data_IF_030752051890
#
_entry.id   IF_030752051890
#
_cell.length_a   1.000
_cell.length_b   1.000
_cell.length_c   1.000
_cell.angle_alpha   90.00
_cell.angle_beta   90.00
_cell.angle_gamma   90.00
#
_symmetry.space_group_name_H-M   'P 1'
#
loop_
_entity.id
_entity.type
_entity.pdbx_description
1 polymer ?
#
# COMPACT_ATOMS: atom_id res chain seq x y z
N UNK A 1 6.30 -15.30 -12.89
CA UNK A 1 5.83 -13.73 -13.82
C UNK A 1 4.91 -12.84 -13.01
N UNK A 2 5.18 -12.07 -12.63
CA UNK A 2 4.09 -10.67 -12.29
C UNK A 2 2.84 -10.68 -12.75
N UNK A 3 1.72 -10.52 -12.05
CA UNK A 3 0.55 -10.36 -12.82
C UNK A 3 -0.01 -8.74 -12.96
N UNK A 4 -0.78 -8.22 -13.69
CA UNK A 4 -0.97 -7.37 -13.75
C UNK A 4 -2.47 -6.96 -12.39
N UNK A 5 -2.48 -5.90 -12.13
CA UNK A 5 -3.33 -5.86 -11.06
C UNK A 5 -5.33 -6.52 -11.24
N UNK A 6 -5.70 -6.04 -12.06
CA UNK A 6 -6.98 -6.39 -13.02
C UNK A 6 -6.74 -8.05 -13.11
N UNK A 7 -5.73 -8.78 -13.92
CA UNK A 7 -6.15 -10.09 -14.00
C UNK A 7 -6.23 -10.71 -12.50
N UNK A 8 -5.04 -10.33 -11.55
CA UNK A 8 -5.51 -10.82 -10.11
C UNK A 8 -6.89 -10.57 -9.45
N UNK A 9 -7.16 -9.66 -9.78
CA UNK A 9 -8.51 -9.25 -9.30
C UNK A 9 -9.48 -10.31 -10.49
N UNK A 10 -9.50 -10.56 -11.68
CA UNK A 10 -10.82 -11.77 -12.33
C UNK A 10 -10.51 -13.14 -11.55
N UNK A 11 -9.03 -13.09 -11.32
CA UNK A 11 -9.01 -15.03 -10.90
C UNK A 11 -9.40 -14.90 -9.23
N UNK A 12 -9.35 -13.75 -8.35
CA UNK A 12 -10.20 -13.66 -7.42
C UNK A 12 -11.46 -13.66 -7.46
N UNK A 13 -12.07 -12.83 -8.34
CA UNK A 13 -13.38 -13.22 -8.60
C UNK A 13 -14.10 -14.54 -8.85
N UNK A 14 -13.10 -14.90 -10.14
CA UNK A 14 -13.46 -16.59 -10.27
C UNK A 14 -13.26 -17.30 -8.82
N UNK A 15 -12.32 -17.13 -8.23
CA UNK A 15 -12.42 -18.54 -6.94
C UNK A 15 -13.69 -17.68 -6.23
N UNK A 16 -14.05 -16.72 -5.48
CA UNK A 16 -14.95 -16.01 -4.97
C UNK A 16 -16.17 -16.47 -5.38
N UNK A 17 -16.50 -16.66 -6.88
CA UNK A 17 -17.76 -17.68 -7.17
C UNK A 17 -17.54 -18.61 -7.08
N UNK A 18 -16.70 -19.38 -7.63
CA UNK A 18 -16.50 -21.11 -7.61
C UNK A 18 -16.96 -21.36 -5.98
N UNK A 19 -16.26 -20.60 -4.78
CA UNK A 19 -16.67 -20.54 -3.33
C UNK A 19 -17.80 -20.16 -3.02
N UNK A 20 -18.53 -19.26 -3.95
CA UNK A 20 -19.85 -18.28 -3.51
C UNK A 20 -19.92 -17.80 -2.12
N UNK A 21 -18.73 -16.99 -2.01
CA UNK A 21 -18.31 -16.73 -1.16
C UNK A 21 -19.22 -15.46 -0.40
N UNK A 22 -20.01 -14.54 -1.36
CA UNK A 22 -20.90 -13.89 -1.25
C UNK A 22 -22.18 -13.97 -1.34
N UNK A 23 -22.39 -15.26 -1.30
CA UNK A 23 -24.14 -15.92 -1.86
C UNK A 23 -24.87 -15.86 -0.95
N UNK A 24 -25.92 -14.89 -0.58
CA UNK A 24 -27.23 -14.63 -0.09
C UNK A 24 -27.60 -16.19 0.18
N UNK A 25 -28.10 -16.42 1.37
CA UNK A 25 -29.44 -18.05 1.52
C UNK A 25 -30.29 -17.75 0.24
N UNK A 26 -30.54 -18.17 -0.96
CA UNK A 26 -31.65 -18.24 -1.35
C UNK A 26 -31.30 -17.96 -2.68
N UNK A 27 -30.20 -17.37 -2.65
CA UNK A 27 -29.23 -16.41 -4.19
C UNK A 27 -29.52 -17.33 -5.25
N UNK A 28 -30.35 -17.35 -6.48
CA UNK A 28 -30.17 -18.28 -7.67
C UNK A 28 -29.44 -17.39 -8.69
N UNK A 29 -29.14 -16.70 -8.91
CA UNK A 29 -28.99 -15.67 -9.53
C UNK A 29 -27.25 -15.63 -9.58
N UNK A 30 -27.17 -16.01 -10.89
CA UNK A 30 -25.53 -15.99 -11.22
C UNK A 30 -24.88 -14.38 -11.19
N UNK A 31 -25.72 -14.03 -12.03
CA UNK A 31 -24.99 -12.19 -12.56
C UNK A 31 -24.53 -11.91 -11.61
N UNK A 32 -25.65 -11.43 -10.42
CA UNK A 32 -25.36 -10.31 -9.08
C UNK A 32 -24.12 -11.10 -8.48
N UNK A 33 -24.53 -12.46 -8.38
CA UNK A 33 -22.88 -12.73 -7.23
C UNK A 33 -21.86 -12.79 -7.73
N UNK A 34 -21.51 -13.08 -9.33
CA UNK A 34 -20.42 -12.05 -9.90
C UNK A 34 -19.82 -10.77 -9.99
N UNK A 35 -20.94 -9.80 -10.02
CA UNK A 35 -20.79 -8.39 -9.61
C UNK A 35 -20.16 -8.03 -8.01
N UNK A 36 -21.01 -8.75 -7.48
CA UNK A 36 -20.57 -8.73 -5.87
C UNK A 36 -19.29 -9.28 -5.22
N UNK A 37 -18.72 -10.48 -6.20
CA UNK A 37 -17.48 -11.17 -6.06
C UNK A 37 -16.44 -10.13 -6.46
N UNK A 38 -16.40 -9.39 -7.75
CA UNK A 38 -15.94 -8.81 -8.54
C UNK A 38 -15.79 -7.17 -7.54
N UNK A 39 -16.32 -7.00 -7.25
CA UNK A 39 -16.35 -5.85 -6.15
C UNK A 39 -15.58 -5.82 -4.73
N UNK A 40 -16.04 -7.59 -4.45
CA UNK A 40 -15.26 -7.40 -3.12
C UNK A 40 -13.72 -7.61 -3.05
N UNK A 41 -13.25 -8.83 -4.79
CA UNK A 41 -12.23 -8.81 -5.16
C UNK A 41 -11.21 -7.12 -5.10
N UNK A 42 -12.32 -6.52 -5.82
CA UNK A 42 -11.19 -5.18 -6.09
C UNK A 42 -11.01 -4.59 -4.33
N UNK A 43 -12.41 -4.39 -3.26
CA UNK A 43 -11.85 -4.03 -2.08
C UNK A 43 -10.89 -4.36 -1.51
N UNK A 44 -10.76 -6.22 -1.79
CA UNK A 44 -9.52 -6.85 -0.98
C UNK A 44 -8.17 -6.50 -1.24
N UNK A 45 -8.31 -6.49 -2.89
CA UNK A 45 -6.78 -5.92 -3.38
C UNK A 45 -6.74 -4.46 -3.00
N UNK A 46 -7.26 -3.27 -2.97
CA UNK A 46 -7.45 -2.16 -2.35
C UNK A 46 -7.04 -2.01 -1.32
N UNK A 47 -7.81 -2.87 -0.23
CA UNK A 47 -7.01 -2.75 1.25
C UNK A 47 -5.63 -3.32 1.06
N UNK A 48 -5.42 -4.22 0.68
CA UNK A 48 -4.33 -5.47 0.73
C UNK A 48 -3.18 -4.34 0.18
N UNK A 49 -3.34 -3.50 -0.27
CA UNK A 49 -2.37 -2.14 -1.38
C UNK A 49 -1.83 -1.12 -0.22
N UNK A 50 -2.79 -0.53 0.15
CA UNK A 50 -3.17 0.78 0.86
C UNK A 50 -1.91 -0.13 2.04
N UNK A 51 -2.74 -1.18 2.91
CA UNK A 51 -2.44 -1.34 4.17
C UNK A 51 -1.35 -2.35 3.84
N UNK A 52 -0.28 -2.60 3.08
CA UNK A 52 0.58 -3.63 3.15
C UNK A 52 1.67 -2.94 4.36
N UNK A 53 2.22 -2.27 5.66
CA UNK A 53 2.95 -2.49 5.67
C UNK A 53 2.08 -2.74 7.56
N UNK A 54 0.73 -3.10 7.00
CA UNK A 54 0.43 -4.05 9.27
C UNK A 54 1.41 -5.51 8.68
N UNK A 55 1.07 -5.81 9.58
CA UNK A 55 1.62 -7.09 10.13
C UNK A 55 0.88 -8.10 9.63
N UNK A 56 -0.03 -7.54 9.85
CA UNK A 56 -1.31 -8.79 9.23
C UNK A 56 -1.34 -9.03 7.43
N UNK A 57 -0.64 -7.87 6.74
CA UNK A 57 -0.62 -7.79 5.42
C UNK A 57 -0.15 -9.32 4.52
N UNK A 58 -0.50 -9.67 3.69
CA UNK A 58 -0.19 -10.53 2.44
C UNK A 58 1.31 -10.67 2.10
N UNK A 59 1.47 -9.06 1.96
CA UNK A 59 3.09 -7.86 1.21
C UNK A 59 3.60 -7.90 3.04
N UNK A 60 3.00 -7.95 3.78
CA UNK A 60 4.38 -8.10 5.01
C UNK A 60 4.68 -9.48 5.17
N UNK A 61 3.97 -10.20 4.81
CA UNK A 61 4.13 -11.66 5.20
C UNK A 61 4.77 -12.33 4.11
N UNK A 62 5.43 -11.65 2.80
CA UNK A 62 5.80 -12.34 2.08
C UNK A 62 5.09 -12.84 1.02
N UNK A 63 3.92 -12.84 1.42
CA UNK A 63 3.19 -13.50 0.48
C UNK A 63 3.09 -12.88 -0.38
N UNK A 64 2.85 -11.56 -0.79
CA UNK A 64 2.39 -11.20 -2.06
C UNK A 64 3.51 -10.12 -1.99
N UNK A 65 3.72 -9.32 -3.16
CA UNK A 65 4.64 -8.02 -3.34
C UNK A 65 4.20 -7.29 -4.32
N UNK A 66 3.27 -6.36 -4.59
CA UNK A 66 3.14 -4.90 -5.05
C UNK A 66 4.28 -4.45 -5.91
N UNK A 67 4.68 -4.28 -7.24
CA UNK A 67 5.86 -3.43 -7.78
C UNK A 67 5.39 -2.49 -8.24
N UNK A 68 5.86 -1.38 -8.48
CA UNK A 68 5.40 -0.43 -9.09
C UNK A 68 5.95 -0.18 -10.75
N UNK A 69 5.43 0.02 -11.91
CA UNK A 69 5.79 -0.57 -13.53
C UNK A 69 6.94 1.20 -13.65
N UNK A 70 7.10 1.99 -12.93
CA UNK A 70 7.33 3.35 -12.82
C UNK A 70 8.53 2.79 -13.84
N UNK A 71 8.44 3.51 -15.31
CA UNK A 71 9.64 3.02 -16.60
C UNK A 71 10.42 4.82 -16.16
N UNK A 72 11.46 4.32 -15.82
CA UNK A 72 12.51 5.25 -15.35
C UNK A 72 13.74 5.32 -15.27
N UNK A 73 14.44 4.11 -16.26
CA UNK A 73 15.79 3.68 -16.09
C UNK A 73 16.93 4.75 -16.35
N UNK A 74 16.63 5.46 -17.33
CA UNK A 74 17.51 6.60 -18.23
C UNK A 74 17.67 7.43 -16.81
N UNK A 75 16.70 7.85 -16.00
CA UNK A 75 16.19 9.34 -14.89
C UNK A 75 17.30 8.66 -13.69
N UNK A 76 16.92 7.34 -13.74
CA UNK A 76 17.55 6.25 -12.48
C UNK A 76 19.20 6.41 -12.23
N UNK A 77 19.76 5.97 -13.86
CA UNK A 77 20.99 5.73 -13.85
C UNK A 77 21.92 7.60 -13.89
N UNK A 78 21.42 8.95 -14.28
CA UNK A 78 21.55 9.56 -14.54
C UNK A 78 21.77 10.35 -12.94
N UNK A 79 20.79 10.09 -12.19
CA UNK A 79 20.87 10.26 -10.74
C UNK A 79 21.98 9.53 -9.66
N UNK A 80 21.87 8.04 -10.15
CA UNK A 80 22.84 7.57 -9.44
C UNK A 80 24.64 8.03 -9.98
N UNK A 81 24.84 8.17 -11.49
CA UNK A 81 25.97 8.86 -11.76
C UNK A 81 26.16 10.18 -11.17
N UNK A 82 25.22 11.08 -11.06
CA UNK A 82 25.09 12.45 -10.60
C UNK A 82 25.41 12.58 -8.56
N UNK A 83 25.04 11.29 -8.28
CA UNK A 83 25.20 11.59 -6.70
C UNK A 83 26.38 9.99 -6.47
N UNK A 84 26.68 9.52 -7.42
CA UNK A 84 27.72 8.35 -6.81
C UNK A 84 27.15 7.10 -6.12
N UNK A 85 26.12 7.08 -6.91
CA UNK A 85 25.29 6.03 -5.86
C UNK A 85 25.19 4.66 -6.83
N UNK A 86 24.59 3.29 -6.57
CA UNK A 86 24.21 2.60 -7.26
C UNK A 86 22.59 2.34 -7.98
N UNK A 87 22.52 2.33 -9.28
CA UNK A 87 21.53 2.48 -9.62
C UNK A 87 20.17 1.86 -8.81
N UNK A 88 20.46 0.49 -8.45
CA UNK A 88 20.02 -0.26 -7.85
C UNK A 88 19.04 0.15 -6.40
N UNK A 89 20.06 1.34 -6.16
CA UNK A 89 19.76 1.84 -4.41
C UNK A 89 18.55 2.93 -5.20
N UNK A 90 18.84 3.52 -6.18
CA UNK A 90 18.20 4.85 -6.38
C UNK A 90 16.90 4.23 -6.92
N UNK A 91 16.80 3.31 -7.51
CA UNK A 91 15.64 2.93 -8.25
C UNK A 91 14.75 2.34 -6.84
N UNK A 92 15.65 1.43 -5.68
CA UNK A 92 14.38 0.68 -4.88
C UNK A 92 13.78 2.18 -3.54
N UNK A 93 14.68 3.11 -3.65
CA UNK A 93 14.35 4.69 -3.16
C UNK A 93 13.05 4.92 -3.76
N UNK A 94 13.28 4.92 -4.96
CA UNK A 94 12.46 6.00 -5.47
C UNK A 94 10.83 4.72 -5.79
N UNK A 95 11.04 3.67 -5.65
CA UNK A 95 9.87 2.38 -5.82
C UNK A 95 9.45 2.57 -4.63
N UNK A 96 10.06 2.52 -3.56
CA UNK A 96 9.65 2.95 -2.06
C UNK A 96 8.73 4.08 -1.90
N UNK A 97 9.23 5.21 -2.51
CA UNK A 97 8.62 6.67 -2.51
C UNK A 97 7.57 6.62 -3.26
N UNK A 98 7.42 5.90 -4.22
CA UNK A 98 6.25 6.13 -4.83
C UNK A 98 4.78 5.26 -4.29
N UNK A 99 5.44 4.14 -3.79
CA UNK A 99 4.56 3.22 -2.66
C UNK A 99 4.56 3.96 -1.23
N UNK A 100 4.71 4.74 -1.24
CA UNK A 100 4.24 5.92 -0.04
C UNK A 100 3.25 6.66 -0.56
N UNK A 101 2.98 7.08 -2.34
CA UNK A 101 1.72 7.41 -1.88
C UNK A 101 0.36 6.66 -2.01
N UNK A 102 1.01 5.22 -2.28
CA UNK A 102 -0.17 3.80 -2.02
C UNK A 102 -0.44 4.13 -0.74
N UNK A 103 0.61 3.67 0.06
CA UNK A 103 0.30 3.80 1.58
C UNK A 103 -0.77 5.24 2.18
N UNK A 104 -0.04 5.82 1.71
CA UNK A 104 -1.37 7.24 1.93
C UNK A 104 -2.29 6.79 1.45
N UNK A 105 -2.85 6.31 0.55
CA UNK A 105 -4.48 5.93 -0.09
C UNK A 105 -4.64 6.96 -1.27
N UNK A 106 -3.57 7.79 -1.90
CA UNK A 106 -4.03 7.96 -3.36
C UNK A 106 -3.75 6.76 -4.25
N UNK A 107 -4.53 6.52 -4.26
CA UNK A 107 -4.70 4.78 -5.12
C UNK A 107 -5.93 4.51 -5.76
N UNK A 108 -6.75 4.36 -7.09
CA UNK A 108 -7.63 3.86 -7.18
C UNK A 108 -7.95 2.98 -7.98
N UNK A 109 -8.81 2.50 -7.88
CA UNK A 109 -8.83 1.00 -9.06
C UNK A 109 -10.13 0.66 -9.83
N UNK A 110 -10.13 0.26 -11.17
CA UNK A 110 -11.82 -0.07 -11.71
C UNK A 110 -12.83 -0.38 -10.95
N UNK A 111 -13.13 0.53 -9.75
CA UNK A 111 -14.59 -0.13 -9.32
C UNK A 111 -15.13 1.12 -8.16
N UNK A 112 -16.45 1.12 -8.65
CA UNK A 112 -17.19 2.14 -7.44
C UNK A 112 -17.52 1.80 -6.21
N UNK A 113 -16.56 2.65 -5.37
CA UNK A 113 -16.49 2.38 -3.56
C UNK A 113 -17.65 3.54 -3.23
N UNK A 114 -18.83 2.67 -2.17
CA UNK A 114 -19.15 3.49 -1.60
C UNK A 114 -18.88 4.47 -0.42
N UNK A 115 -18.96 5.19 0.35
CA UNK A 115 -18.29 5.67 1.58
C UNK A 115 -17.71 5.66 2.45
N UNK A 116 -18.55 4.13 2.94
CA UNK A 116 -18.41 2.83 3.82
C UNK A 116 -17.29 2.30 3.57
N UNK A 117 -17.33 1.51 2.08
CA UNK A 117 -16.01 0.52 1.65
C UNK A 117 -14.89 1.80 1.58
N UNK A 118 -14.88 3.02 1.12
CA UNK A 118 -13.69 4.06 1.06
C UNK A 118 -13.24 4.01 2.70
N UNK A 119 -14.00 4.13 3.82
CA UNK A 119 -13.70 4.29 4.77
C UNK A 119 -13.12 3.28 5.07
N UNK A 120 -13.62 2.26 5.28
CA UNK A 120 -12.72 0.49 5.74
C UNK A 120 -11.40 0.65 5.10
N UNK A 121 -11.32 1.05 3.48
CA UNK A 121 -10.26 0.43 2.70
C UNK A 121 -9.00 2.28 3.30
N UNK A 122 -9.32 3.24 3.66
CA UNK A 122 -8.68 4.39 3.47
C UNK A 122 -8.65 4.89 4.87
N UNK A 123 -9.41 4.77 5.55
CA UNK A 123 -9.93 5.44 6.84
C UNK A 123 -10.22 7.14 6.60
N UNK A 124 -11.13 6.87 5.78
CA UNK A 124 -11.62 8.36 5.09
C UNK A 124 -12.58 7.91 3.92
N UNK A 125 -14.21 8.53 4.40
CA UNK A 125 -14.86 8.25 2.91
C UNK A 125 -14.47 9.42 1.46
N UNK A 126 -13.70 10.34 2.27
CA UNK A 126 -12.74 11.24 1.00
C UNK A 126 -11.79 10.41 -0.08
N UNK A 127 -11.70 10.45 -0.82
CA UNK A 127 -10.74 9.88 -1.93
C UNK A 127 -9.51 10.97 -1.44
N UNK A 128 -7.79 9.92 -1.37
CA UNK A 128 -6.75 10.72 -0.90
C UNK A 128 -6.60 11.19 -1.84
N UNK A 129 -5.57 11.90 -2.32
CA UNK A 129 -4.97 12.51 -3.04
C UNK A 129 -3.11 12.80 -2.77
N UNK A 130 -2.68 13.31 -3.87
CA UNK A 130 -1.06 13.66 -3.58
C UNK A 130 -0.95 15.18 -4.56
N UNK A 131 0.10 15.67 -4.32
CA UNK A 131 0.35 17.16 -4.61
C UNK A 131 2.14 17.03 -4.80
N UNK A 132 2.32 17.78 -5.94
CA UNK A 132 3.68 18.18 -6.21
C UNK A 132 4.16 18.78 -4.70
N UNK A 133 3.51 19.64 -4.37
CA UNK A 133 4.06 20.09 -2.78
C UNK A 133 2.82 21.02 -2.44
N UNK A 134 2.54 21.11 -0.97
CA UNK A 134 1.35 21.23 -0.44
C UNK A 134 1.52 22.92 -0.05
N UNK A 135 0.19 23.29 0.13
CA UNK A 135 0.15 24.81 0.51
C UNK A 135 0.37 25.00 1.79
N UNK A 136 0.86 25.45 2.47
CA UNK A 136 0.82 25.41 4.38
C UNK A 136 -0.62 26.12 4.62
N UNK A 137 -0.89 27.17 3.88
CA UNK A 137 -1.76 28.23 4.11
C UNK A 137 -3.39 27.55 3.37
N UNK A 138 -3.34 27.34 2.24
CA UNK A 138 -4.68 27.08 1.18
C UNK A 138 -4.79 25.38 1.84
N UNK A 139 -3.82 24.38 1.95
CA UNK A 139 -4.29 23.00 2.40
C UNK A 139 -3.94 22.17 3.49
N UNK A 140 -4.22 23.38 4.46
CA UNK A 140 -3.55 22.95 6.07
C UNK A 140 -4.84 22.23 6.64
N UNK A 141 -6.31 22.17 6.49
CA UNK A 141 -7.38 21.59 6.39
C UNK A 141 -7.81 20.35 5.68
N UNK A 142 -7.39 20.09 4.63
CA UNK A 142 -7.07 19.06 3.69
C UNK A 142 -6.38 17.90 4.01
N UNK A 143 -6.69 17.32 5.40
CA UNK A 143 -5.90 15.70 5.76
C UNK A 143 -6.30 14.87 4.57
N UNK A 144 -7.15 14.66 3.61
CA UNK A 144 -6.80 13.81 2.29
C UNK A 144 -5.55 14.41 1.53
N UNK A 145 -5.16 15.27 1.53
CA UNK A 145 -4.10 15.66 0.47
C UNK A 145 -2.48 15.56 1.24
N UNK A 146 -1.64 14.56 1.15
CA UNK A 146 -0.39 14.90 0.96
C UNK A 146 0.77 15.67 0.41
N UNK A 147 1.72 16.30 0.63
CA UNK A 147 2.49 17.19 -0.74
C UNK A 147 3.92 16.03 -0.87
N UNK A 148 3.65 15.73 -2.06
CA UNK A 148 5.22 14.51 -2.20
C UNK A 148 6.67 15.23 -1.97
N UNK A 149 7.16 16.78 -2.53
CA UNK A 149 7.93 17.34 -2.14
C UNK A 149 7.54 18.14 -0.29
N UNK A 150 8.92 18.80 0.17
CA UNK A 150 8.82 19.79 1.05
C UNK A 150 8.05 20.66 1.05
N UNK A 151 7.24 21.49 1.50
CA UNK A 151 6.25 22.58 1.25
C UNK A 151 7.36 23.80 2.33
N UNK A 152 7.32 24.94 1.34
CA UNK A 152 8.02 25.88 1.84
C UNK A 152 7.31 27.03 2.86
N UNK A 153 8.00 27.55 4.18
CA UNK A 153 7.54 28.56 4.74
C UNK A 153 7.20 29.57 4.30
N UNK A 154 6.50 30.61 5.04
CA UNK A 154 6.68 31.96 4.30
C UNK A 154 7.92 32.54 4.72
N UNK A 155 8.75 32.39 5.41
CA UNK A 155 10.70 32.81 5.41
C UNK A 155 11.52 32.29 4.36
N UNK A 156 11.04 31.12 3.62
CA UNK A 156 11.67 30.34 2.53
C UNK A 156 11.98 28.82 2.93
N UNK A 157 11.95 28.40 4.13
CA UNK A 157 12.45 27.17 4.66
C UNK A 157 11.49 26.45 4.85
N UNK A 158 12.23 24.91 4.26
CA UNK A 158 11.74 24.02 4.30
C UNK A 158 10.77 23.22 5.02
N UNK A 159 9.64 22.94 5.31
CA UNK A 159 8.98 21.74 6.25
C UNK A 159 9.22 20.81 5.62
N UNK A 160 9.93 19.90 6.31
CA UNK A 160 10.73 18.50 6.17
C UNK A 160 9.20 17.52 6.45
N UNK A 161 9.16 17.06 5.35
CA UNK A 161 8.15 15.47 5.15
C UNK A 161 9.27 14.71 5.29
N UNK A 162 8.57 13.37 5.34
CA UNK A 162 9.03 11.90 5.66
C UNK A 162 9.66 11.50 4.36
N UNK A 163 9.53 11.85 3.36
CA UNK A 163 10.07 11.64 2.22
C UNK A 163 11.33 12.46 2.16
N UNK A 164 11.68 13.55 2.11
CA UNK A 164 12.58 14.68 2.46
C UNK A 164 13.73 14.18 3.25
N UNK A 165 13.13 13.74 4.32
CA UNK A 165 14.48 13.11 5.49
C UNK A 165 14.86 11.77 4.62
N UNK A 166 13.87 10.86 4.19
CA UNK A 166 14.46 9.22 3.31
C UNK A 166 15.61 9.85 2.31
N UNK A 167 14.82 10.41 1.31
CA UNK A 167 16.27 11.02 0.08
C UNK A 167 17.83 11.26 0.49
N UNK A 168 17.43 12.25 1.55
CA UNK A 168 18.82 12.88 2.50
C UNK A 168 19.15 11.81 3.00
N UNK A 169 18.64 10.72 3.87
CA UNK A 169 19.22 9.71 4.75
C UNK A 169 19.91 8.74 3.83
N UNK A 170 19.29 8.40 2.97
CA UNK A 170 19.43 7.02 1.83
C UNK A 170 20.91 7.44 1.35
N UNK A 171 20.77 8.86 0.41
CA UNK A 171 21.31 9.20 -0.59
C UNK A 171 22.57 10.04 0.06
N UNK A 172 22.32 10.54 1.27
CA UNK A 172 23.76 11.26 2.42
C UNK A 172 23.46 13.15 1.09
N UNK A 173 22.17 13.32 0.76
CA UNK A 173 22.12 14.76 0.82
C UNK A 173 21.92 15.52 1.58
N UNK A 174 21.98 17.01 1.24
CA UNK A 174 21.68 18.10 1.70
C UNK A 174 20.25 18.35 1.94
N UNK A 175 19.08 19.14 2.24
CA UNK A 175 18.18 19.68 2.75
C UNK A 175 17.91 20.07 1.04
N UNK A 176 18.37 20.90 0.48
CA UNK A 176 18.26 21.46 -0.70
C UNK A 176 18.04 20.66 -2.13
N UNK A 177 19.21 20.30 -1.94
CA UNK A 177 19.62 18.80 -2.72
C UNK A 177 18.67 17.80 -3.16
N UNK A 178 17.94 17.29 -2.09
CA UNK A 178 17.42 16.07 -1.46
C UNK A 178 15.90 16.60 -2.27
N UNK A 179 15.32 17.90 -1.60
CA UNK A 179 14.37 19.01 -2.06
C UNK A 179 14.11 19.00 -3.53
N UNK A 180 15.62 18.96 -4.41
CA UNK A 180 15.57 19.34 -5.70
C UNK A 180 14.97 18.11 -6.44
N UNK A 181 15.41 17.00 -6.08
CA UNK A 181 15.93 15.84 -6.19
C UNK A 181 13.97 15.08 -6.68
N UNK A 182 13.73 15.24 -5.42
CA UNK A 182 11.90 15.10 -5.05
C UNK A 182 11.42 15.61 -6.06
N UNK A 183 11.59 17.27 -6.45
CA UNK A 183 10.77 18.25 -7.34
C UNK A 183 10.97 17.29 -8.70
N UNK A 184 12.19 17.55 -9.25
CA UNK A 184 12.72 16.47 -10.50
C UNK A 184 11.99 15.77 -11.01
N UNK A 185 11.93 14.22 -9.86
CA UNK A 185 11.20 13.33 -10.00
C UNK A 185 9.54 13.16 -10.56
N UNK A 186 9.36 14.05 -9.98
CA UNK A 186 7.62 14.56 -9.74
C UNK A 186 7.58 14.93 -11.14
N UNK A 187 8.56 15.98 -11.68
CA UNK A 187 8.30 16.39 -13.16
C UNK A 187 8.63 15.66 -13.90
N UNK A 188 9.75 15.30 -14.24
CA UNK A 188 9.97 14.43 -15.15
C UNK A 188 9.29 13.09 -15.17
N UNK A 189 9.44 12.14 -13.99
CA UNK A 189 8.61 10.81 -13.81
C UNK A 189 7.50 11.04 -13.37
N UNK A 190 6.93 11.08 -12.30
CA UNK A 190 5.45 10.76 -12.25
C UNK A 190 4.39 11.89 -12.70
N UNK A 191 4.44 12.84 -13.60
CA UNK A 191 3.99 13.92 -14.60
C UNK A 191 4.29 13.69 -16.16
N UNK A 192 6.11 13.30 -15.57
CA UNK A 192 6.23 13.56 -17.41
C UNK A 192 5.31 11.58 -17.96
N UNK A 193 5.86 11.15 -17.21
CA UNK A 193 5.49 9.45 -17.94
C UNK A 193 4.01 9.10 -18.02
N UNK A 194 3.16 10.17 -17.58
CA UNK A 194 1.96 9.86 -16.98
C UNK A 194 1.25 8.81 -16.25
N UNK A 195 2.60 8.75 -14.78
CA UNK A 195 2.45 7.44 -13.90
C UNK A 195 1.23 8.03 -13.01
N UNK A 196 0.78 9.48 -12.97
CA UNK A 196 -0.10 9.62 -11.99
C UNK A 196 -1.08 10.36 -12.96
N UNK A 197 -2.65 9.93 -12.04
CA UNK A 197 -3.54 10.02 -12.94
C UNK A 197 -4.22 11.96 -12.01
N UNK A 198 -4.87 12.38 -13.33
CA UNK A 198 -5.04 13.80 -12.20
C UNK A 198 -6.81 13.28 -11.61
N UNK A 199 -7.03 14.09 -10.73
CA UNK A 199 -8.40 14.52 -10.11
C UNK A 199 -8.57 16.02 -10.21
N UNK A 200 -7.68 16.62 -10.74
CA UNK A 200 -8.23 18.22 -10.78
C UNK A 200 -7.21 19.18 -10.05
N UNK A 201 -7.73 20.39 -10.42
CA UNK A 201 -6.75 21.14 -8.99
C UNK A 201 -5.28 21.61 -8.83
N UNK A 202 -4.42 20.29 -9.60
CA UNK A 202 -3.03 20.12 -9.27
C UNK A 202 -2.74 18.39 -8.08
N UNK A 203 -4.23 18.15 -8.00
CA UNK A 203 -4.67 16.60 -7.28
C UNK A 203 -4.22 15.85 -7.83
N UNK A 204 -3.48 14.69 -7.50
CA UNK A 204 -3.36 13.32 -8.26
C UNK A 204 -3.38 12.36 -7.73
N UNK A 205 -3.31 10.88 -7.90
CA UNK A 205 -3.31 9.41 -7.57
C UNK A 205 -2.64 8.74 -8.26
N UNK A 206 -2.67 7.59 -8.11
CA UNK A 206 -2.67 6.64 -9.13
C UNK A 206 -3.61 6.10 -9.04
N UNK A 207 -3.55 4.99 -10.55
CA UNK A 207 -4.50 3.87 -10.79
C UNK A 207 -3.51 2.95 -10.90
N UNK A 208 -4.47 1.64 -10.26
CA UNK A 208 -3.50 0.50 -9.93
C UNK A 208 -3.33 -0.24 -11.32
N UNK A 209 -3.78 0.20 -12.46
CA UNK A 209 -2.66 -0.07 -13.78
C UNK A 209 -1.02 -0.13 -13.61
N UNK A 210 -0.47 1.15 -12.86
CA UNK A 210 0.75 1.08 -12.69
C UNK A 210 1.19 0.17 -11.73
N UNK A 211 0.89 -0.90 -11.58
CA UNK A 211 1.46 -1.94 -10.20
C UNK A 211 1.11 -2.87 -11.05
N UNK A 212 2.14 -4.03 -10.74
CA UNK A 212 1.37 -5.47 -10.55
C UNK A 212 2.08 -6.00 -9.71
N UNK A 213 1.37 -7.74 -9.19
CA UNK A 213 1.35 -8.12 -7.89
C UNK A 213 2.44 -9.18 -8.29
N UNK A 214 3.23 -9.78 -7.17
CA UNK A 214 3.94 -10.85 -7.47
C UNK A 214 3.25 -11.84 -6.35
N UNK A 215 3.60 -13.24 -6.80
CA UNK A 215 3.07 -14.12 -5.35
C UNK A 215 3.97 -15.30 -5.44
N UNK A 216 4.12 -15.80 -4.54
CA UNK A 216 5.09 -17.12 -4.31
C UNK A 216 6.64 -16.27 -2.94
N UNK A 217 5.84 -17.50 -2.25
CA UNK A 217 7.28 -17.30 -0.99
C UNK A 217 8.65 -17.52 -1.38
N UNK A 218 9.25 -18.04 -1.90
CA UNK A 218 10.46 -18.43 -2.28
C UNK A 218 11.49 -17.70 -3.18
N UNK A 219 10.76 -16.55 -4.01
CA UNK A 219 11.19 -15.60 -4.69
C UNK A 219 11.09 -14.35 -4.37
N UNK A 220 10.03 -13.97 -3.23
CA UNK A 220 9.91 -12.91 -2.48
C UNK A 220 10.82 -12.45 -1.57
N UNK A 221 12.20 -11.21 -1.05
CA UNK A 221 12.91 -11.74 -0.34
C UNK A 221 12.17 -10.50 0.89
N UNK A 222 12.70 -11.16 2.31
CA UNK A 222 11.84 -11.18 3.54
C UNK A 222 12.75 -10.52 4.12
N UNK A 223 12.31 -8.99 4.66
CA UNK A 223 13.38 -8.22 5.54
C UNK A 223 12.48 -8.17 6.85
N UNK A 224 13.54 -8.05 8.14
CA UNK A 224 12.83 -7.85 9.08
C UNK A 224 13.87 -6.56 9.92
N UNK A 225 13.24 -5.49 10.05
CA UNK A 225 14.18 -4.54 11.09
C UNK A 225 14.49 -4.89 12.62
N UNK A 226 15.71 -4.71 13.00
CA UNK A 226 16.19 -5.34 13.98
C UNK A 226 16.14 -4.06 15.20
N UNK A 227 14.90 -3.16 14.76
CA UNK A 227 15.09 -2.27 15.99
C UNK A 227 13.03 -2.02 16.40
N UNK A 228 12.30 -1.79 15.26
CA UNK A 228 11.31 -2.00 15.25
C UNK A 228 10.09 -3.60 14.63
N UNK A 229 10.87 -4.44 14.45
CA UNK A 229 10.13 -6.09 14.44
C UNK A 229 9.29 -5.80 13.06
N UNK A 230 9.36 -4.65 12.30
CA UNK A 230 8.51 -5.17 11.14
C UNK A 230 8.95 -5.35 10.13
N UNK A 231 8.22 -6.40 9.47
CA UNK A 231 8.79 -7.04 8.32
C UNK A 231 8.32 -6.28 6.72
N UNK A 232 9.25 -6.65 5.75
CA UNK A 232 8.66 -5.64 4.50
C UNK A 232 9.20 -6.30 3.53
N UNK A 233 9.02 -7.00 1.94
CA UNK A 233 9.63 -7.02 1.32
C UNK A 233 10.60 -5.85 0.21
N UNK A 234 10.35 -4.97 0.62
CA UNK A 234 11.48 -3.74 -0.01
C UNK A 234 12.29 -3.28 0.36
N UNK A 235 13.69 -3.06 0.60
CA UNK A 235 14.49 -3.04 0.76
C UNK A 235 15.75 -1.80 -0.09
N UNK A 236 16.00 -1.08 0.42
CA UNK A 236 16.86 0.27 -0.32
C UNK A 236 18.02 0.73 1.06
N UNK A 237 19.47 0.07 0.58
CA UNK A 237 20.36 0.11 1.71
C UNK A 237 20.20 -0.15 3.02
N UNK A 238 19.54 -1.14 2.84
CA UNK A 238 18.96 -2.19 4.67
C UNK A 238 18.34 -1.05 5.64
N UNK A 239 18.02 -0.15 5.28
CA UNK A 239 17.46 0.92 5.88
C UNK A 239 15.87 0.67 6.45
N UNK A 240 15.42 0.65 7.86
CA UNK A 240 14.31 0.48 8.16
C UNK A 240 13.09 1.54 7.14
N UNK A 241 12.24 0.79 6.42
CA UNK A 241 10.90 1.26 5.88
C UNK A 241 10.04 2.06 6.48
N UNK A 242 10.19 1.40 7.22
CA UNK A 242 9.37 3.00 8.87
C UNK A 242 9.79 4.03 9.42
N UNK A 243 8.72 4.77 8.89
CA UNK A 243 8.83 6.22 8.90
C UNK A 243 9.47 6.61 10.53
N UNK A 244 10.57 7.41 10.63
CA UNK A 244 11.29 7.39 12.12
C UNK A 244 11.92 6.34 12.77
N UNK A 245 12.14 5.32 12.25
CA UNK A 245 12.90 4.25 12.58
C UNK A 245 14.37 4.25 11.99
N UNK A 246 15.35 4.28 12.88
CA UNK A 246 16.50 4.60 12.93
C UNK A 246 17.18 3.02 12.29
N UNK A 247 16.33 1.71 12.47
CA UNK A 247 16.71 0.41 12.47
C UNK A 247 17.06 0.51 11.14
N UNK A 248 17.96 -1.13 10.82
CA UNK A 248 18.59 -1.78 9.49
C UNK A 248 17.84 -2.94 9.54
N UNK A 249 17.25 -3.11 8.27
CA UNK A 249 17.39 -4.48 7.59
C UNK A 249 17.89 -5.77 7.30
N UNK A 250 17.26 -6.72 7.91
CA UNK A 250 18.15 -8.41 7.99
C UNK A 250 17.09 -8.88 7.09
N UNK A 251 18.14 -9.50 6.03
CA UNK A 251 16.85 -10.72 5.52
C UNK A 251 16.83 -11.78 6.34
N UNK A 252 15.33 -12.68 5.96
CA UNK A 252 14.99 -13.73 6.57
C UNK A 252 14.65 -14.71 5.93
N UNK A 253 14.32 -16.08 6.26
CA UNK A 253 14.00 -17.12 5.50
C UNK A 253 11.97 -17.16 5.78
N UNK A 254 11.39 -17.51 4.66
CA UNK A 254 9.76 -17.65 5.23
C UNK A 254 9.73 -18.56 6.18
N UNK A 255 10.43 -19.67 6.06
CA UNK A 255 10.65 -20.57 7.51
C UNK A 255 10.44 -20.28 9.23
N UNK A 256 12.09 -18.49 9.30
CA UNK A 256 11.76 -18.00 9.88
C UNK A 256 10.97 -17.24 10.49
N UNK A 257 9.94 -16.57 9.67
CA UNK A 257 9.10 -15.74 9.66
C UNK A 257 7.71 -16.49 10.19
N UNK A 258 7.19 -18.06 9.62
CA UNK A 258 6.37 -19.17 10.29
C UNK A 258 6.82 -19.59 11.83
N UNK A 259 7.78 -19.75 11.90
CA UNK A 259 7.93 -20.18 13.00
C UNK A 259 7.57 -19.11 14.14
N UNK A 260 8.02 -17.66 14.26
CA UNK A 260 7.75 -16.71 15.11
C UNK A 260 6.63 -16.10 14.49
N UNK A 261 5.71 -15.98 13.49
CA UNK A 261 4.16 -15.16 13.28
C UNK A 261 3.26 -15.71 13.61
N UNK A 262 2.23 -15.53 13.76
CA UNK A 262 0.98 -15.95 14.48
C UNK A 262 0.43 -16.05 13.24
N UNK A 263 0.21 -15.17 12.25
CA UNK A 263 -0.58 -14.73 11.22
C UNK A 263 -0.17 -15.58 9.91
N UNK A 264 1.42 -15.53 9.97
CA UNK A 264 1.51 -16.33 8.99
C UNK A 264 1.33 -17.93 9.08
N UNK A 265 1.45 -18.35 10.42
CA UNK A 265 0.89 -19.55 10.52
C UNK A 265 -0.55 -19.53 10.09
N UNK A 266 -0.79 -19.13 10.55
CA UNK A 266 -3.00 -18.55 10.34
C UNK A 266 -3.14 -18.74 9.06
N UNK A 267 -2.48 -18.44 8.12
CA UNK A 267 -2.87 -18.14 6.54
C UNK A 267 -2.31 -19.21 5.87
N UNK A 268 -1.09 -20.20 6.05
CA UNK A 268 -0.72 -21.12 6.20
C UNK A 268 -1.69 -22.78 6.54
N UNK A 269 -2.19 -22.42 7.39
CA UNK A 269 -3.01 -23.45 8.20
C UNK A 269 -4.65 -23.53 7.61
N UNK A 270 -4.88 -22.77 6.97
CA UNK A 270 -6.55 -22.16 7.02
C UNK A 270 -7.42 -23.08 6.06
N UNK A 271 -7.44 -24.10 6.58
CA UNK A 271 -8.72 -24.74 5.42
C UNK A 271 -9.69 -23.73 6.53
N UNK A 272 -10.25 -22.52 4.83
CA UNK A 272 -11.11 -21.37 5.35
C UNK A 272 -12.39 -22.25 6.05
N UNK A 273 -12.40 -21.97 7.41
CA UNK A 273 -13.98 -22.04 8.39
C UNK A 273 -14.76 -21.02 8.11
N UNK A 274 -16.28 -20.84 7.93
CA UNK A 274 -16.72 -19.93 7.95
C UNK A 274 -16.80 -19.34 9.07
N UNK A 275 -16.47 -18.09 9.56
CA UNK A 275 -16.78 -17.14 10.12
C UNK A 275 -18.23 -17.45 11.06
N UNK A 276 -18.86 -17.98 11.86
CA UNK A 276 -19.89 -17.38 12.67
C UNK A 276 -20.01 -16.25 13.31
N UNK A 277 -19.65 -14.97 12.71
CA UNK A 277 -19.72 -13.93 13.76
C UNK A 277 -21.48 -14.01 14.01
N UNK A 278 -21.20 -14.01 15.99
CA UNK A 278 -22.59 -14.05 16.47
C UNK A 278 -22.45 -12.72 17.26
N UNK A 279 -23.13 -11.21 16.90
CA UNK A 279 -23.08 -9.96 17.59
C UNK A 279 -23.95 -10.09 19.14
N UNK A 280 -22.85 -10.37 20.04
CA UNK A 280 -23.05 -9.95 21.45
C UNK A 280 -23.40 -8.69 21.71
N UNK A 281 -24.52 -8.38 21.14
CA UNK A 281 -25.05 -6.68 21.52
C UNK A 281 -25.50 -6.55 22.87
N UNK A 282 -25.42 -5.53 23.61
CA UNK A 282 -26.46 -5.41 24.67
C UNK A 282 -28.23 -5.23 24.63
N UNK A 283 -28.78 -5.67 23.12
CA UNK A 283 -29.59 -5.18 22.57
C UNK A 283 -30.25 -6.77 22.51
N UNK A 284 -29.82 -7.83 22.85
CA UNK A 284 -30.53 -9.25 22.65
C UNK A 284 -31.10 -9.20 23.81
N UNK A 285 -32.11 -9.92 24.01
CA UNK A 285 -33.17 -10.04 24.72
C UNK A 285 -32.53 -11.42 25.80
N UNK A 286 -32.79 -10.84 27.13
CA UNK A 286 -32.05 -12.09 28.16
C UNK A 286 -32.48 -14.01 27.74
N UNK A 287 -33.74 -13.63 27.06
CA UNK A 287 -33.94 -15.43 26.06
C UNK A 287 -32.81 -15.73 25.30
N UNK A 288 -32.40 -15.02 24.31
CA UNK A 288 -31.59 -14.87 23.48
C UNK A 288 -30.16 -14.92 23.92
N UNK A 289 -29.50 -14.21 25.40
CA UNK A 289 -28.04 -14.22 25.63
C UNK A 289 -27.84 -15.51 26.29
N UNK A 290 -28.84 -15.99 26.89
CA UNK A 290 -29.04 -17.49 27.64
C UNK A 290 -28.69 -18.62 26.66
N UNK A 291 -29.02 -19.11 26.06
CA UNK A 291 -29.14 -19.76 24.49
C UNK A 291 -27.89 -19.60 23.72
N UNK A 292 -26.91 -18.50 23.70
CA UNK A 292 -25.71 -18.32 23.67
C UNK A 292 -24.70 -18.54 24.61
N UNK A 293 -24.83 -18.75 25.50
CA UNK A 293 -24.18 -19.05 26.86
C UNK A 293 -23.93 -20.44 26.49
N UNK A 294 -25.10 -21.17 26.26
CA UNK A 294 -24.96 -22.81 26.78
C UNK A 294 -24.38 -23.52 25.23
N UNK A 295 -23.85 -23.11 24.59
CA UNK A 295 -23.59 -23.34 22.64
C UNK A 295 -21.97 -23.19 22.98
#
# INVERSE_FOLDING_TARGET
HPWEIQHFVDELTSYFDSCRTFAEPGDKGVENLTATSRKNAWIAVLNEMVNARRSTSLASLGILKFNYKGNAEEIMSGVAEAYQQKVEDVKALFDLLAMEIVYHGALEGDCDLTDDEREYIFYTPKPKRVKRCKDMDKDKKKSYLAGWSAAIRKNGSLLKNGRLKRVMSVLNLDEASANELLQMYWDEVLRGEESLSTAGNDEFYFSTERFTVSSGTEDIPIYVCDVCGKTTTMNCKDMCTTLKCSGHLRRITHDSLLKDNHYAKLYQSSLMQPLHIKEHTAQLGREEQQKYQEM
#
